data_IF_445594105822
#
_entry.id   IF_445594105822
#
_cell.length_a   1.000
_cell.length_b   1.000
_cell.length_c   1.000
_cell.angle_alpha   90.00
_cell.angle_beta   90.00
_cell.angle_gamma   90.00
#
_symmetry.space_group_name_H-M   'P 1'
#
loop_
_entity.id
_entity.type
_entity.pdbx_description
1 polymer ?
#
# COMPACT_ATOMS: atom_id res chain seq x y z
N UNK A 1 -3.40 20.62 30.61
CA UNK A 1 -3.48 20.58 28.93
C UNK A 1 -2.49 19.16 28.06
N UNK A 2 -1.16 19.36 28.74
CA UNK A 2 -0.23 18.18 28.20
C UNK A 2 -1.08 16.58 28.60
N UNK A 3 -1.69 16.44 29.39
CA UNK A 3 -2.61 15.02 29.37
C UNK A 3 -3.38 14.40 28.12
N UNK A 4 -4.25 15.82 28.17
CA UNK A 4 -5.20 15.30 26.81
C UNK A 4 -4.41 15.39 25.21
N UNK A 5 -3.35 16.36 25.11
CA UNK A 5 -2.71 16.14 23.94
C UNK A 5 -2.12 14.78 23.80
N UNK A 6 -1.47 14.30 24.79
CA UNK A 6 -0.72 13.08 25.13
C UNK A 6 -1.64 11.86 24.63
N UNK A 7 -2.79 11.91 25.26
CA UNK A 7 -3.85 10.93 25.22
C UNK A 7 -4.01 11.03 23.94
N UNK A 8 -4.89 12.06 23.08
CA UNK A 8 -4.92 12.12 22.25
C UNK A 8 -3.99 12.37 20.40
N UNK A 9 -2.83 12.14 20.96
CA UNK A 9 -2.10 11.55 19.95
C UNK A 9 -1.37 10.31 20.23
N UNK A 10 -1.80 9.59 21.18
CA UNK A 10 -1.48 8.11 21.50
C UNK A 10 -2.73 7.14 21.03
N UNK A 11 -3.67 7.85 22.06
CA UNK A 11 -5.13 6.93 21.04
C UNK A 11 -5.12 7.33 19.06
N UNK A 12 -4.70 7.98 18.64
CA UNK A 12 -5.01 7.99 17.05
C UNK A 12 -3.78 7.29 16.60
N UNK A 13 -2.35 7.29 16.95
CA UNK A 13 -1.67 6.16 16.79
C UNK A 13 -1.47 4.81 17.06
N UNK A 14 -2.86 4.66 18.10
CA UNK A 14 -2.97 3.07 18.30
C UNK A 14 -4.26 2.62 17.49
N UNK A 15 -5.31 3.85 17.04
CA UNK A 15 -5.93 3.53 16.40
C UNK A 15 -5.79 2.80 14.64
N UNK A 16 -4.68 3.84 13.96
CA UNK A 16 -3.93 3.67 13.09
C UNK A 16 -3.07 2.07 12.65
N UNK A 17 -2.13 2.03 14.07
CA UNK A 17 -2.01 0.64 13.64
C UNK A 17 -2.90 -0.51 13.81
N UNK A 18 -3.56 -0.26 14.18
CA UNK A 18 -5.04 -1.65 14.69
C UNK A 18 -5.50 -1.63 13.43
N UNK A 19 -5.63 -0.16 12.39
CA UNK A 19 -6.88 -0.20 11.28
C UNK A 19 -5.46 -0.84 10.32
N UNK A 20 -4.49 -0.25 10.23
CA UNK A 20 -3.35 -0.78 9.36
C UNK A 20 -3.13 -2.50 9.54
N UNK A 21 -3.26 -2.75 11.03
CA UNK A 21 -3.41 -4.16 11.09
C UNK A 21 -4.97 -4.96 10.34
N UNK A 22 -5.59 -4.52 11.01
CA UNK A 22 -6.96 -5.02 9.87
C UNK A 22 -6.84 -5.21 8.88
N UNK A 23 -6.27 -3.42 8.28
CA UNK A 23 -6.59 -3.72 6.64
C UNK A 23 -5.64 -4.52 6.03
N UNK A 24 -4.45 -5.10 6.56
CA UNK A 24 -3.39 -6.01 6.16
C UNK A 24 -4.40 -7.58 6.24
N UNK A 25 -4.87 -8.01 7.42
CA UNK A 25 -5.57 -9.02 7.52
C UNK A 25 -6.80 -9.50 6.48
N UNK A 26 -7.90 -8.08 6.43
CA UNK A 26 -8.55 -8.45 5.42
C UNK A 26 -8.11 -8.34 3.83
N UNK A 27 -6.92 -8.21 3.07
CA UNK A 27 -6.26 -8.61 2.24
C UNK A 27 -4.66 -8.92 2.01
N UNK A 28 -4.48 -10.21 2.79
CA UNK A 28 -3.03 -10.17 2.73
C UNK A 28 -2.13 -10.55 1.90
N UNK A 29 -2.63 -10.63 0.55
CA UNK A 29 -1.84 -10.48 -0.56
C UNK A 29 -1.42 -9.38 -0.95
N UNK A 30 -1.89 -8.34 -0.33
CA UNK A 30 -2.23 -6.38 -1.21
C UNK A 30 -0.58 -5.89 -1.05
N UNK A 31 -0.45 -6.09 -0.06
CA UNK A 31 1.34 -5.73 0.66
C UNK A 31 2.00 -6.58 -0.35
N UNK A 32 1.98 -8.02 -0.52
CA UNK A 32 2.63 -8.37 -0.92
C UNK A 32 2.96 -8.42 -2.25
N UNK A 33 2.33 -7.97 -2.83
CA UNK A 33 1.88 -7.51 -4.30
C UNK A 33 2.36 -6.03 -4.67
N UNK A 34 2.43 -4.95 -3.65
CA UNK A 34 2.60 -3.84 -3.72
C UNK A 34 4.08 -3.73 -3.87
N UNK A 35 4.99 -4.55 -2.17
CA UNK A 35 6.17 -4.95 -2.29
C UNK A 35 6.78 -5.71 -3.17
N UNK A 36 6.20 -6.21 -4.43
CA UNK A 36 6.96 -6.76 -5.90
C UNK A 36 6.58 -5.59 -6.94
N UNK A 37 5.67 -5.01 -6.86
CA UNK A 37 5.50 -3.85 -7.89
C UNK A 37 6.37 -2.64 -7.62
N UNK A 38 6.94 -2.30 -6.22
CA UNK A 38 7.72 -1.73 -6.08
C UNK A 38 9.68 -2.11 -6.57
N UNK A 39 9.16 -3.43 -6.49
CA UNK A 39 11.26 -4.09 -7.45
C UNK A 39 11.86 -3.71 -6.27
N UNK A 40 11.88 -2.96 -5.16
CA UNK A 40 13.41 -3.06 -4.37
C UNK A 40 14.07 -3.67 -3.67
N UNK A 41 12.95 -4.58 -2.81
CA UNK A 41 13.20 -5.58 -2.16
C UNK A 41 13.53 -7.22 -2.44
N UNK A 42 14.44 -7.69 -2.50
CA UNK A 42 14.83 -8.78 -3.16
C UNK A 42 13.53 -10.01 -2.39
N UNK A 43 13.49 -11.51 -3.03
CA UNK A 43 11.77 -12.56 -2.27
C UNK A 43 11.53 -12.44 -1.20
N UNK A 44 13.38 -13.12 -0.47
CA UNK A 44 12.93 -13.32 0.98
C UNK A 44 12.60 -11.75 1.89
N UNK A 45 13.34 -10.89 1.42
CA UNK A 45 12.98 -9.62 2.20
C UNK A 45 11.62 -9.18 2.00
N UNK A 46 11.02 -9.33 0.89
CA UNK A 46 9.48 -9.01 0.66
C UNK A 46 8.82 -10.13 1.00
N UNK A 47 8.79 -11.04 1.45
CA UNK A 47 8.26 -12.16 2.10
C UNK A 47 8.37 -12.15 3.57
N UNK A 48 9.12 -11.92 4.07
CA UNK A 48 9.51 -11.57 5.28
C UNK A 48 9.09 -10.33 5.74
N UNK A 49 9.23 -9.07 5.33
CA UNK A 49 8.47 -7.69 5.44
C UNK A 49 6.62 -7.89 5.05
N UNK A 50 6.02 -8.78 4.19
CA UNK A 50 4.73 -8.98 4.49
C UNK A 50 4.16 -9.43 5.26
N UNK A 51 4.73 -10.19 6.13
CA UNK A 51 4.58 -11.09 7.37
C UNK A 51 4.56 -10.71 8.19
N UNK A 52 5.88 -9.77 8.80
CA UNK A 52 6.31 -9.29 10.06
C UNK A 52 5.50 -8.05 10.26
N UNK A 53 5.68 -7.14 9.00
CA UNK A 53 4.88 -5.73 9.37
C UNK A 53 3.35 -5.85 9.87
N UNK A 54 2.07 -6.73 9.40
CA UNK A 54 0.91 -6.55 10.06
C UNK A 54 1.12 -7.35 11.20
N UNK A 55 1.78 -8.08 11.56
CA UNK A 55 1.72 -8.53 13.06
C UNK A 55 2.61 -7.60 13.98
N UNK A 56 3.87 -6.86 13.72
CA UNK A 56 3.82 -6.11 14.29
C UNK A 56 3.29 -4.95 14.47
N UNK A 57 2.40 -4.13 13.33
CA UNK A 57 1.41 -3.04 13.59
C UNK A 57 0.06 -3.86 14.75
N UNK A 58 -1.11 -4.99 14.48
CA UNK A 58 -1.52 -5.56 15.19
C UNK A 58 -0.81 -5.43 16.98
N UNK A 59 0.29 -6.40 16.82
CA UNK A 59 0.99 -6.28 18.53
C UNK A 59 1.01 -4.91 19.05
N UNK A 60 1.72 -4.01 18.28
CA UNK A 60 1.79 -2.72 18.82
C UNK A 60 0.68 -1.91 19.24
N UNK A 61 -0.32 -2.25 18.17
CA UNK A 61 -1.80 -1.60 18.50
C UNK A 61 -2.57 -1.77 19.35
N UNK A 62 -2.59 -3.16 19.94
CA UNK A 62 -3.26 -4.33 21.11
C UNK A 62 -2.68 -3.63 22.24
N UNK A 63 -1.20 -4.13 22.60
CA UNK A 63 -0.29 -3.38 23.70
C UNK A 63 -0.87 -1.95 23.81
N UNK A 64 -0.46 -0.86 22.93
CA UNK A 64 -0.95 -0.06 22.97
C UNK A 64 -2.58 1.13 23.85
N UNK A 65 -3.57 -0.29 23.44
CA UNK A 65 -5.05 0.00 23.59
C UNK A 65 -4.82 -0.78 25.15
N UNK A 66 -4.37 -1.91 25.36
CA UNK A 66 -4.05 -2.15 27.24
C UNK A 66 -3.33 -1.00 27.78
N UNK A 67 -2.27 -0.77 27.39
CA UNK A 67 -1.59 0.00 28.05
C UNK A 67 -2.27 1.78 28.58
N UNK A 68 -3.41 2.27 27.56
CA UNK A 68 -3.99 2.95 27.38
C UNK A 68 -4.91 3.17 27.83
N UNK A 69 -5.52 2.02 28.55
CA UNK A 69 -6.73 1.41 29.36
C UNK A 69 -6.50 1.21 30.75
N UNK A 70 -5.13 0.52 30.90
CA UNK A 70 -4.41 -0.03 32.29
C UNK A 70 -3.25 1.21 33.01
N UNK A 71 -3.60 2.56 31.91
CA UNK A 71 -2.93 3.50 32.33
C UNK A 71 -1.51 3.15 32.87
N UNK A 72 -0.52 2.34 32.17
CA UNK A 72 0.85 2.14 32.21
C UNK A 72 1.76 2.62 31.31
N UNK A 73 2.29 4.42 31.84
CA UNK A 73 2.78 4.99 30.91
C UNK A 73 4.31 4.54 30.07
N UNK A 74 5.22 3.86 30.55
CA UNK A 74 6.40 3.16 30.74
C UNK A 74 5.95 2.51 28.91
N UNK A 75 4.82 1.67 29.49
CA UNK A 75 4.55 0.43 28.24
C UNK A 75 4.02 1.30 26.78
N UNK A 76 3.11 1.96 27.58
CA UNK A 76 2.69 3.12 26.48
C UNK A 76 3.48 3.93 25.63
N UNK A 77 4.90 4.64 26.79
CA UNK A 77 6.05 5.01 25.66
C UNK A 77 6.58 4.41 25.11
N UNK A 78 7.17 3.19 25.33
CA UNK A 78 7.81 2.14 24.67
C UNK A 78 6.80 1.65 23.27
N UNK A 79 5.41 1.64 22.96
CA UNK A 79 4.69 1.51 22.16
C UNK A 79 4.42 2.49 21.10
N UNK A 80 4.86 3.88 21.68
CA UNK A 80 4.88 5.20 20.43
C UNK A 80 6.10 5.27 20.05
N UNK A 81 7.40 4.69 20.71
CA UNK A 81 8.70 4.99 19.96
C UNK A 81 8.65 4.15 19.27
N UNK A 82 8.63 2.39 19.44
CA UNK A 82 8.38 1.97 17.96
C UNK A 82 7.56 1.89 17.24
N UNK A 83 6.15 2.78 17.15
CA UNK A 83 5.41 3.15 16.30
C UNK A 83 5.66 4.33 15.75
N UNK A 84 6.46 5.57 16.17
CA UNK A 84 7.43 5.97 15.37
C UNK A 84 8.59 5.72 14.75
N UNK A 85 9.27 4.77 15.21
CA UNK A 85 10.36 3.78 14.69
C UNK A 85 9.35 3.31 12.85
N UNK A 86 8.45 2.53 13.64
CA UNK A 86 8.05 1.82 12.17
C UNK A 86 7.02 2.67 11.36
N UNK A 87 6.64 3.74 11.37
CA UNK A 87 6.13 4.56 10.52
C UNK A 87 7.22 5.60 10.17
N UNK A 88 8.26 5.92 10.65
CA UNK A 88 10.10 6.29 10.00
C UNK A 88 10.42 5.92 9.06
N UNK A 89 10.47 4.08 9.01
CA UNK A 89 10.49 3.26 8.15
C UNK A 89 9.92 3.16 7.03
N UNK A 90 8.20 3.22 7.14
CA UNK A 90 7.27 3.63 5.95
C UNK A 90 7.60 4.77 5.55
N UNK A 91 8.09 6.19 6.31
CA UNK A 91 8.08 7.06 5.43
C UNK A 91 9.38 7.03 3.95
N UNK A 92 10.84 6.66 5.15
CA UNK A 92 11.83 6.43 4.39
C UNK A 92 11.82 5.49 3.07
N UNK A 93 11.08 4.81 3.37
CA UNK A 93 10.65 3.52 2.32
C UNK A 93 9.93 3.84 1.34
N UNK A 94 8.69 4.24 1.47
CA UNK A 94 8.30 4.76 0.51
C UNK A 94 9.35 6.37 -0.18
N UNK A 95 9.91 7.08 0.11
CA UNK A 95 10.51 8.22 -0.30
C UNK A 95 11.59 7.52 -0.94
N UNK A 96 11.93 6.64 -0.20
CA UNK A 96 13.07 5.57 -1.51
C UNK A 96 12.68 5.50 -2.44
N UNK A 97 11.16 4.34 -2.84
CA UNK A 97 10.87 3.84 -3.84
C UNK A 97 10.55 5.63 -4.44
N UNK A 98 9.89 6.09 -4.55
CA UNK A 98 9.48 7.42 -5.15
C UNK A 98 11.00 8.30 -5.79
N UNK A 99 11.69 7.91 -5.00
CA UNK A 99 12.72 8.79 -5.29
C UNK A 99 13.71 8.11 -6.94
N UNK A 100 13.32 6.70 -6.79
CA UNK A 100 13.92 5.82 -8.22
C UNK A 100 13.14 5.69 -9.42
N UNK A 101 12.19 6.74 -9.06
CA UNK A 101 10.79 6.90 -10.24
C UNK A 101 9.80 5.61 -10.30
N UNK A 102 10.02 4.78 -9.11
CA UNK A 102 8.97 3.65 -9.18
C UNK A 102 7.69 4.10 -8.70
N UNK A 103 6.72 3.40 -8.78
CA UNK A 103 5.33 3.46 -8.87
C UNK A 103 5.07 2.52 -8.61
N UNK A 104 3.38 1.86 -7.72
CA UNK A 104 2.56 1.06 -7.72
C UNK A 104 1.71 1.35 -6.77
N UNK A 105 0.47 0.26 -6.36
CA UNK A 105 -0.11 0.58 -5.61
C UNK A 105 0.39 0.78 -4.08
N UNK A 106 -0.31 1.11 -3.26
CA UNK A 106 0.18 1.32 -2.03
C UNK A 106 0.26 0.39 -0.83
N UNK A 107 0.15 -0.50 -0.88
CA UNK A 107 -0.44 -1.86 -0.16
C UNK A 107 -1.67 -1.57 0.99
N UNK A 108 -1.78 -0.64 1.67
CA UNK A 108 -1.86 -0.26 2.89
C UNK A 108 -3.35 -0.41 2.91
N UNK A 109 -4.41 -0.26 1.58
CA UNK A 109 -5.96 -0.50 1.36
C UNK A 109 -6.04 -1.51 0.77
N UNK A 110 -7.49 -1.97 0.56
CA UNK A 110 -7.79 -2.80 -0.60
C UNK A 110 -8.08 -1.79 -1.85
N UNK A 111 -8.22 -0.44 -2.14
CA UNK A 111 -8.05 0.71 -2.77
C UNK A 111 -6.78 0.29 -3.69
N UNK A 112 -7.04 0.31 -5.12
CA UNK A 112 -5.68 0.45 -5.57
C UNK A 112 -4.64 1.70 -6.17
N UNK A 113 -4.81 2.00 -4.44
CA UNK A 113 -4.01 3.68 -4.44
C UNK A 113 -2.73 3.88 -4.84
N UNK A 114 -2.42 4.55 -5.60
CA UNK A 114 -0.55 4.90 -6.43
C UNK A 114 -0.26 5.19 -5.28
N UNK A 115 1.15 5.33 -4.78
CA UNK A 115 2.26 5.33 -4.31
C UNK A 115 2.48 6.49 -4.41
N UNK A 116 2.11 7.98 -3.84
CA UNK A 116 2.50 9.13 -3.39
C UNK A 116 2.98 10.02 -2.92
N UNK A 117 3.76 11.46 -2.52
CA UNK A 117 4.43 12.01 -1.98
C UNK A 117 3.14 12.34 -0.71
N UNK A 118 2.33 11.99 -0.66
CA UNK A 118 0.98 12.24 0.08
C UNK A 118 1.12 11.03 1.14
N UNK A 119 1.53 9.71 0.85
CA UNK A 119 1.68 8.13 1.45
C UNK A 119 2.66 8.37 2.25
N UNK A 120 3.84 9.31 1.90
CA UNK A 120 4.85 9.12 2.70
C UNK A 120 4.96 10.41 3.66
N UNK A 121 4.01 11.36 3.24
CA UNK A 121 4.07 12.70 3.78
C UNK A 121 3.23 12.42 5.25
N UNK A 122 1.90 11.65 5.14
CA UNK A 122 1.23 10.48 6.09
C UNK A 122 2.19 10.17 6.92
N UNK A 123 3.41 9.04 6.47
CA UNK A 123 3.55 8.08 7.20
C UNK A 123 4.93 9.18 8.31
N UNK A 124 5.22 10.24 7.44
CA UNK A 124 6.31 10.86 8.81
C UNK A 124 5.20 11.54 9.51
N UNK A 125 4.30 12.14 9.09
CA UNK A 125 3.59 13.08 10.06
C UNK A 125 3.07 11.94 10.97
N UNK A 126 2.99 10.78 11.24
CA UNK A 126 2.33 9.55 11.82
C UNK A 126 3.54 9.13 13.22
N UNK A 127 4.53 9.62 12.11
CA UNK A 127 6.24 8.96 13.11
C UNK A 127 6.59 10.22 13.88
N UNK A 128 5.92 11.53 13.54
CA UNK A 128 6.07 12.73 14.38
C UNK A 128 5.12 12.67 15.66
N UNK A 129 4.10 12.79 15.08
CA UNK A 129 2.87 12.32 16.23
C UNK A 129 3.07 10.97 17.01
N UNK A 130 3.78 10.21 16.34
CA UNK A 130 4.04 8.97 17.68
C UNK A 130 5.05 8.89 18.36
N UNK A 131 6.36 10.38 17.69
CA UNK A 131 7.47 10.55 18.54
C UNK A 131 7.32 11.10 19.75
N UNK A 132 6.39 12.83 19.50
CA UNK A 132 5.82 13.67 20.18
C UNK A 132 5.16 12.80 21.31
N UNK A 133 4.09 11.91 21.37
CA UNK A 133 3.00 10.94 22.57
C UNK A 133 3.88 10.14 23.30
N UNK A 134 5.32 9.54 22.39
CA UNK A 134 6.07 9.14 23.56
C UNK A 134 7.10 9.66 24.42
N UNK A 135 7.12 11.34 23.68
CA UNK A 135 7.74 12.01 24.93
C UNK A 135 6.99 12.77 26.47
N UNK A 136 5.90 12.88 25.33
CA UNK A 136 4.68 13.17 26.66
C UNK A 136 4.59 12.00 27.74
N UNK A 137 3.70 10.94 26.86
CA UNK A 137 3.69 9.52 27.66
C UNK A 137 5.12 9.31 29.08
N UNK A 138 6.43 9.64 28.75
CA UNK A 138 7.38 9.60 29.72
C UNK A 138 7.63 10.59 30.46
N UNK A 139 6.62 11.64 30.40
CA UNK A 139 6.75 12.65 31.63
C UNK A 139 6.31 12.58 32.59
N UNK A 140 4.61 11.16 32.55
CA UNK A 140 4.23 10.97 33.77
C UNK A 140 2.90 10.24 33.52
N UNK A 141 1.94 9.39 34.33
CA UNK A 141 0.74 8.60 33.87
C UNK A 141 -0.35 10.22 33.29
N UNK A 142 -0.93 9.52 32.33
CA UNK A 142 -1.72 9.92 31.48
C UNK A 142 -3.00 9.49 32.22
N UNK A 143 -3.72 11.09 32.81
CA UNK A 143 -5.18 11.32 33.26
C UNK A 143 -6.38 12.21 33.22
N UNK A 144 -6.51 11.95 32.16
CA UNK A 144 -7.46 12.87 31.30
C UNK A 144 -9.03 12.90 32.28
N UNK A 145 -9.57 14.16 32.53
CA UNK A 145 -10.51 13.63 33.25
C UNK A 145 -11.63 13.33 32.43
N UNK A 146 -13.16 13.65 32.86
CA UNK A 146 -13.99 12.71 32.03
C UNK A 146 -14.83 13.59 30.73
N UNK A 147 -14.65 15.01 30.66
CA UNK A 147 -14.59 15.84 29.37
C UNK A 147 -13.22 15.48 28.86
N UNK A 148 -12.35 15.12 28.90
CA UNK A 148 -11.84 15.39 27.80
C UNK A 148 -11.48 13.67 27.49
N UNK A 149 -11.72 13.12 28.26
CA UNK A 149 -12.13 11.45 27.78
C UNK A 149 -13.26 11.20 26.80
N UNK A 150 -14.24 11.62 26.91
CA UNK A 150 -15.45 11.98 25.98
C UNK A 150 -15.33 12.38 24.53
N UNK A 151 -14.20 13.73 24.92
CA UNK A 151 -13.57 14.49 23.49
C UNK A 151 -12.76 13.57 22.99
N UNK A 152 -11.35 12.80 23.77
CA UNK A 152 -10.74 11.58 23.18
C UNK A 152 -11.30 10.73 22.46
N UNK A 153 -12.55 9.96 22.86
CA UNK A 153 -13.34 8.75 22.08
C UNK A 153 -14.15 9.47 20.90
N UNK A 154 -14.08 10.76 20.84
CA UNK A 154 -14.88 11.06 19.46
C UNK A 154 -13.83 11.76 18.27
N UNK A 155 -12.92 12.73 18.52
CA UNK A 155 -11.64 13.31 17.94
C UNK A 155 -10.74 12.25 17.79
N UNK A 156 -10.25 11.35 18.57
CA UNK A 156 -9.10 10.56 18.20
C UNK A 156 -9.73 9.56 16.80
N UNK A 157 -10.68 8.74 16.93
CA UNK A 157 -11.50 8.16 15.59
C UNK A 157 -11.72 9.13 14.70
N UNK A 158 -12.48 10.53 14.86
CA UNK A 158 -12.27 11.40 13.54
C UNK A 158 -10.79 11.67 12.68
N UNK A 159 -10.14 12.29 13.82
CA UNK A 159 -8.55 12.24 12.87
C UNK A 159 -7.96 10.87 12.67
N UNK A 160 -8.38 9.82 13.08
CA UNK A 160 -7.74 8.40 12.59
C UNK A 160 -8.39 8.49 11.00
N UNK A 161 -9.86 8.47 11.18
CA UNK A 161 -10.21 8.59 9.32
C UNK A 161 -9.62 9.42 8.52
N UNK A 162 -9.46 10.48 9.01
CA UNK A 162 -8.99 11.99 7.95
C UNK A 162 -7.84 11.75 7.85
N UNK A 163 -6.63 10.76 8.82
CA UNK A 163 -5.78 10.57 8.59
C UNK A 163 -5.41 9.20 7.32
N UNK A 164 -6.17 8.89 7.63
CA UNK A 164 -6.73 7.47 6.79
C UNK A 164 -6.65 7.75 5.41
N UNK A 165 -7.91 8.60 4.90
CA UNK A 165 -8.06 8.85 3.97
C UNK A 165 -7.77 9.97 3.11
N UNK A 166 -6.90 10.60 3.71
CA UNK A 166 -5.39 12.03 3.15
C UNK A 166 -5.41 11.15 1.92
N UNK A 167 -4.37 10.29 1.82
CA UNK A 167 -3.29 9.66 0.50
C UNK A 167 -4.79 9.76 -0.57
N UNK A 168 -5.86 9.49 -0.65
CA UNK A 168 -6.91 8.97 -1.56
C UNK A 168 -7.70 10.71 -2.07
N UNK A 169 -8.26 11.53 -0.63
CA UNK A 169 -8.59 12.98 -1.12
C UNK A 169 -7.68 13.59 -1.88
N UNK A 170 -6.05 13.65 -1.30
CA UNK A 170 -5.34 14.39 -2.25
C UNK A 170 -4.95 13.57 -3.57
N UNK A 171 -5.43 12.25 -4.01
CA UNK A 171 -5.07 11.70 -5.34
C UNK A 171 -6.25 12.47 -6.14
N UNK A 172 -5.75 13.24 -6.79
CA UNK A 172 -5.81 14.10 -8.65
C UNK A 172 -6.23 12.37 -9.75
N UNK A 173 -8.10 12.41 -9.68
CA UNK A 173 -8.04 11.62 -10.72
C UNK A 173 -7.51 12.02 -12.59
N UNK A 174 -6.65 10.81 -12.92
CA UNK A 174 -6.77 11.25 -14.24
C UNK A 174 -7.57 11.94 -15.33
N UNK A 175 -7.08 12.80 -16.02
CA UNK A 175 -8.89 13.34 -16.73
C UNK A 175 -9.14 12.62 -17.44
N UNK A 176 -10.40 12.29 -16.93
CA UNK A 176 -11.20 11.62 -18.17
C UNK A 176 -10.68 11.32 -19.71
N UNK A 177 -10.56 12.36 -20.14
CA UNK A 177 -9.68 12.50 -21.48
C UNK A 177 -8.44 11.06 -21.86
N UNK A 178 -7.77 10.47 -20.69
CA UNK A 178 -6.74 9.77 -21.03
C UNK A 178 -7.23 8.41 -21.41
N UNK A 179 -8.12 8.06 -20.68
CA UNK A 179 -9.08 7.08 -20.48
C UNK A 179 -9.70 6.84 -22.12
N UNK A 180 -10.77 7.79 -22.49
CA UNK A 180 -11.09 7.77 -23.75
C UNK A 180 -10.15 8.00 -24.91
N UNK A 181 -8.84 8.50 -25.04
CA UNK A 181 -8.06 8.32 -25.45
C UNK A 181 -6.99 7.13 -26.06
N UNK A 182 -6.96 6.54 -24.98
CA UNK A 182 -6.79 4.94 -24.78
C UNK A 182 -7.89 4.02 -25.25
N UNK A 183 -9.20 4.29 -25.10
CA UNK A 183 -10.15 3.35 -25.27
C UNK A 183 -10.04 3.53 -26.89
N UNK A 184 -9.61 4.93 -27.55
CA UNK A 184 -10.10 5.06 -29.10
C UNK A 184 -8.92 4.48 -29.80
N UNK A 185 -7.60 4.18 -29.32
CA UNK A 185 -6.37 3.56 -30.16
C UNK A 185 -6.11 2.35 -29.61
N UNK A 186 -6.68 0.92 -28.68
CA UNK A 186 -7.00 0.11 -28.87
C UNK A 186 -8.35 -0.36 -30.37
N UNK A 187 -9.36 0.91 -30.14
CA UNK A 187 -10.30 0.54 -30.93
C UNK A 187 -10.11 0.95 -32.93
N UNK A 188 -8.53 1.96 -32.93
CA UNK A 188 -8.25 1.81 -34.02
C UNK A 188 -7.82 0.87 -35.29
N UNK A 189 -8.93 0.37 -36.08
CA UNK A 189 -8.42 -0.55 -37.13
C UNK A 189 -6.84 -0.44 -37.66
N UNK A 190 -5.85 -1.28 -37.42
CA UNK A 190 -4.58 -1.20 -37.75
C UNK A 190 -4.80 -0.76 -39.53
N UNK A 191 -4.21 0.17 -39.98
CA UNK A 191 -4.48 0.78 -41.75
C UNK A 191 -4.08 -0.82 -42.13
N UNK A 192 -4.37 -1.86 -42.58
CA UNK A 192 -4.39 -2.87 -43.02
C UNK A 192 -3.16 -2.31 -44.72
N UNK A 193 -2.00 -3.56 -44.13
CA UNK A 193 -0.93 -3.10 -44.96
C UNK A 193 -1.12 -3.76 -46.45
N UNK A 194 -1.69 -2.44 -47.31
CA UNK A 194 -1.74 -2.44 -48.84
C UNK A 194 -0.73 -3.50 -49.30
N UNK A 195 -1.21 -4.81 -49.84
CA UNK A 195 -0.47 -5.76 -50.34
C UNK A 195 -0.04 -4.95 -51.63
N UNK A 196 1.25 -4.20 -52.13
CA UNK A 196 1.89 -4.41 -53.23
C UNK A 196 2.29 -5.37 -53.82
N UNK A 197 1.81 -5.71 -54.95
CA UNK A 197 2.03 -6.65 -55.71
C UNK A 197 3.92 -6.52 -56.26
N UNK A 198 4.89 -7.13 -55.59
CA UNK A 198 6.02 -7.17 -56.12
C UNK A 198 6.07 -7.90 -57.30
N UNK A 199 7.07 -7.13 -58.64
CA UNK A 199 7.05 -7.68 -60.08
C UNK A 199 7.64 -9.06 -59.94
N UNK A 200 7.02 -10.07 -60.36
CA UNK A 200 8.04 -11.34 -60.61
C UNK A 200 9.26 -11.20 -61.87
N UNK A 201 10.18 -11.30 -60.94
CA UNK A 201 11.64 -11.56 -61.51
C UNK A 201 11.89 -12.69 -61.44
N UNK A 202 11.70 -13.79 -62.62
CA UNK A 202 12.39 -14.99 -62.54
C UNK A 202 14.03 -15.05 -62.95
N UNK A 203 14.37 -16.12 -61.75
CA UNK A 203 15.95 -16.71 -61.80
C UNK A 203 16.40 -17.69 -61.31
N UNK A 204 16.83 -18.61 -61.56
CA UNK A 204 17.24 -20.16 -61.25
C UNK A 204 17.67 -20.74 -60.28
N UNK A 205 17.40 -21.77 -59.64
CA UNK A 205 17.61 -23.02 -59.44
C UNK A 205 19.06 -22.81 -58.72
N UNK A 206 19.38 -23.28 -56.87
CA UNK A 206 20.09 -24.10 -56.49
C UNK A 206 19.60 -24.96 -55.16
N UNK A 207 19.55 -26.04 -55.57
CA UNK A 207 19.10 -27.03 -54.18
C UNK A 207 20.20 -26.91 -53.51
N UNK A 208 19.60 -26.73 -52.34
CA UNK A 208 20.14 -27.35 -50.68
C UNK A 208 19.15 -27.84 -49.68
N UNK A 209 19.49 -29.41 -49.64
CA UNK A 209 18.60 -30.26 -48.81
C UNK A 209 18.90 -29.62 -47.23
N UNK A 210 17.89 -29.39 -46.69
CA UNK A 210 18.47 -29.56 -44.98
C UNK A 210 17.09 -30.10 -44.22
N UNK A 211 17.39 -30.89 -43.71
CA UNK A 211 15.79 -31.73 -42.75
C UNK A 211 15.69 -31.19 -41.85
N UNK A 212 13.81 -31.64 -41.80
CA UNK A 212 13.46 -30.84 -40.86
C UNK A 212 13.21 -31.24 -39.17
N UNK A 213 13.47 -29.68 -38.69
CA UNK A 213 13.53 -29.60 -37.73
C UNK A 213 11.85 -29.58 -36.83
N UNK A 214 12.15 -30.80 -35.68
CA UNK A 214 11.20 -30.93 -35.39
C UNK A 214 10.56 -29.79 -34.38
N UNK A 215 9.39 -28.99 -34.57
CA UNK A 215 9.09 -27.79 -33.74
C UNK A 215 7.88 -28.59 -32.50
N UNK A 216 8.60 -28.90 -31.36
CA UNK A 216 7.16 -29.32 -30.63
C UNK A 216 6.42 -28.14 -30.00
N UNK A 217 5.48 -27.55 -30.51
CA UNK A 217 4.76 -26.77 -29.84
C UNK A 217 3.19 -27.41 -28.86
N UNK A 218 4.10 -27.26 -27.50
CA UNK A 218 2.78 -27.24 -26.45
C UNK A 218 2.24 -26.12 -25.75
N UNK A 219 0.61 -26.46 -26.52
CA UNK A 219 0.29 -25.30 -26.26
C UNK A 219 -0.93 -26.28 -25.03
N UNK A 220 -0.55 -25.40 -23.90
CA UNK A 220 -1.18 -25.08 -22.37
C UNK A 220 -2.47 -24.22 -22.35
N UNK A 221 -3.94 -24.75 -23.50
CA UNK A 221 -4.90 -23.91 -22.59
C UNK A 221 -5.30 -24.33 -21.65
N UNK A 222 -5.22 -22.58 -20.70
CA UNK A 222 -5.36 -22.29 -19.18
C UNK A 222 -6.76 -21.77 -19.42
N UNK A 223 -7.77 -22.26 -19.81
CA UNK A 223 -9.34 -22.02 -19.86
C UNK A 223 -9.22 -21.54 -18.35
N UNK A 224 -9.79 -20.19 -17.97
CA UNK A 224 -10.06 -19.76 -16.74
C UNK A 224 -11.42 -19.67 -16.68
N UNK A 225 -12.39 -20.64 -16.64
CA UNK A 225 -13.63 -20.42 -16.34
C UNK A 225 -14.09 -19.70 -15.16
N UNK A 226 -14.81 -18.48 -15.14
CA UNK A 226 -15.58 -17.61 -14.35
C UNK A 226 -16.12 -18.27 -14.13
N UNK A 227 -16.82 -18.98 -12.64
CA UNK A 227 -18.68 -19.00 -12.72
C UNK A 227 -18.97 -17.78 -11.84
N UNK A 228 -20.03 -17.10 -12.33
CA UNK A 228 -20.45 -16.14 -11.10
C UNK A 228 -21.22 -16.98 -10.07
N UNK A 229 -21.43 -16.54 -8.89
CA UNK A 229 -22.49 -16.67 -7.69
C UNK A 229 -23.65 -16.63 -8.19
N UNK A 230 -25.10 -16.97 -8.21
CA UNK A 230 -25.99 -16.55 -8.12
C UNK A 230 -26.80 -15.60 -6.96
N UNK A 231 -27.22 -14.85 -7.58
CA UNK A 231 -27.83 -13.88 -6.62
C UNK A 231 -28.90 -14.37 -5.79
N UNK A 232 -29.04 -13.81 -4.72
CA UNK A 232 -30.16 -13.67 -3.86
C UNK A 232 -31.60 -13.50 -3.97
#
# INVERSE_FOLDING_TARGET
>A
MTDFYGGLTAAIVVLILLVGAGSHAAGPAALGEALRAHGVLGPRSRRLAAAVLPVTEGALGVAGAIALTTGHPRVLQGVLAAGAALFGLYALYTRHVLALGRGGPCGCSRRDLPLSRWVTLRAAALAGLAAAGAAVAGAGPLRPSTAELVTLLLAAPACTALLWSLPAAMHEPAPATAHRAAATAVHSPSPATAHRPAPVTAAPHAAHDHPPATVHRTTEGVSSRWTSPPAP
#
